data_IF_054153119804
#
_entry.id   IF_054153119804
#
_cell.length_a   1.000
_cell.length_b   1.000
_cell.length_c   1.000
_cell.angle_alpha   90.00
_cell.angle_beta   90.00
_cell.angle_gamma   90.00
#
_symmetry.space_group_name_H-M   'P 1'
#
loop_
_entity.id
_entity.type
_entity.pdbx_description
1 polymer ?
#
# COMPACT_ATOMS: atom_id res chain seq x y z
N UNK A 1 23.40 -1.99 -20.33
CA UNK A 1 21.57 -2.20 -19.44
C UNK A 1 21.48 -3.62 -18.67
N UNK A 2 21.36 -3.32 -17.38
CA UNK A 2 21.52 -4.12 -16.73
C UNK A 2 20.20 -4.91 -16.48
N UNK A 3 20.00 -6.65 -16.60
CA UNK A 3 19.11 -7.68 -16.44
C UNK A 3 18.96 -7.88 -15.18
N UNK A 4 17.70 -9.11 -15.25
CA UNK A 4 17.09 -9.55 -13.65
C UNK A 4 18.37 -10.60 -13.30
N UNK A 5 19.04 -11.21 -14.19
CA UNK A 5 19.99 -12.21 -13.68
C UNK A 5 21.32 -11.54 -12.78
N UNK A 6 21.63 -10.24 -13.80
CA UNK A 6 23.01 -9.30 -12.48
C UNK A 6 22.28 -9.39 -11.49
N UNK A 7 21.27 -9.02 -10.51
CA UNK A 7 20.92 -8.76 -9.42
C UNK A 7 21.00 -10.36 -8.52
N UNK A 8 20.92 -11.15 -9.78
CA UNK A 8 21.11 -13.26 -8.65
C UNK A 8 23.00 -12.64 -8.05
N UNK A 9 23.65 -12.45 -8.95
CA UNK A 9 25.17 -12.22 -7.77
C UNK A 9 25.24 -11.13 -7.50
N UNK A 10 25.14 -10.23 -7.62
CA UNK A 10 25.58 -9.08 -6.79
C UNK A 10 24.34 -7.81 -6.85
N UNK A 11 23.14 -8.17 -6.07
CA UNK A 11 21.93 -7.59 -5.87
C UNK A 11 22.31 -6.16 -5.30
N UNK A 12 23.29 -5.62 -4.51
CA UNK A 12 23.47 -4.09 -3.93
C UNK A 12 24.17 -3.55 -4.85
N UNK A 13 25.10 -3.98 -5.63
CA UNK A 13 26.26 -3.09 -6.33
C UNK A 13 25.05 -2.55 -7.54
N UNK A 14 24.11 -3.90 -8.00
CA UNK A 14 23.62 -3.31 -9.52
C UNK A 14 22.35 -2.79 -8.91
N UNK A 15 21.71 -2.62 -7.92
CA UNK A 15 20.64 -2.03 -7.21
C UNK A 15 21.49 -0.24 -6.91
N UNK A 16 22.86 -0.24 -6.66
CA UNK A 16 23.40 1.09 -6.47
C UNK A 16 23.29 1.65 -7.56
N UNK A 17 23.85 0.93 -8.51
CA UNK A 17 24.17 1.88 -9.77
C UNK A 17 23.07 2.20 -10.76
N UNK A 18 21.88 1.58 -10.82
CA UNK A 18 20.56 2.40 -11.05
C UNK A 18 19.81 3.20 -10.50
N UNK A 19 20.21 2.86 -8.59
CA UNK A 19 19.97 4.28 -7.81
C UNK A 19 20.56 5.46 -8.40
N UNK A 20 21.88 5.58 -8.73
CA UNK A 20 22.86 6.79 -8.98
C UNK A 20 22.62 7.42 -10.71
N UNK A 21 22.02 6.14 -11.18
CA UNK A 21 21.99 6.71 -12.86
C UNK A 21 20.23 7.02 -13.12
N UNK A 22 19.71 6.59 -12.73
CA UNK A 22 18.23 6.44 -12.88
C UNK A 22 17.11 7.11 -11.69
N UNK A 23 17.95 7.30 -10.41
CA UNK A 23 17.15 6.88 -8.92
C UNK A 23 16.03 6.05 -8.82
N UNK A 24 15.84 5.93 -7.26
CA UNK A 24 14.33 4.71 -6.72
C UNK A 24 13.26 4.50 -7.96
N UNK A 25 12.58 5.83 -8.60
CA UNK A 25 11.32 4.73 -9.39
C UNK A 25 12.03 3.91 -10.47
N UNK A 26 13.15 3.96 -10.84
CA UNK A 26 13.69 3.07 -12.03
C UNK A 26 14.26 1.68 -11.23
N UNK A 27 14.10 1.85 -10.20
CA UNK A 27 14.98 0.72 -8.75
C UNK A 27 13.62 -0.36 -8.87
N UNK A 28 12.65 0.53 -8.17
CA UNK A 28 11.06 -0.11 -7.97
C UNK A 28 10.93 -0.84 -9.56
N UNK A 29 10.70 -0.36 -10.70
CA UNK A 29 10.21 -0.29 -12.11
C UNK A 29 11.23 -1.76 -12.16
N UNK A 30 12.68 -1.88 -12.33
CA UNK A 30 13.41 -2.91 -12.58
C UNK A 30 13.17 -4.42 -11.92
N UNK A 31 13.03 -4.02 -9.87
CA UNK A 31 13.19 -5.07 -9.50
C UNK A 31 11.72 -5.68 -9.25
N UNK A 32 10.40 -4.81 -9.84
CA UNK A 32 9.04 -5.63 -9.42
C UNK A 32 8.73 -6.73 -9.72
N UNK A 33 9.75 -7.25 -10.92
CA UNK A 33 9.38 -8.89 -11.10
C UNK A 33 9.47 -9.67 -9.96
N UNK A 34 10.07 -9.43 -9.10
CA UNK A 34 10.74 -10.14 -7.87
C UNK A 34 10.16 -9.90 -6.32
N UNK A 35 9.79 -8.63 -6.16
CA UNK A 35 9.55 -7.85 -5.17
C UNK A 35 7.86 -8.41 -4.95
N UNK A 36 6.84 -8.69 -5.84
CA UNK A 36 6.09 -8.80 -5.52
C UNK A 36 6.12 -10.18 -4.38
N UNK A 37 4.73 -10.56 -3.94
CA UNK A 37 3.99 -11.78 -3.41
C UNK A 37 3.31 -12.79 -4.43
N UNK A 38 3.71 -14.22 -5.08
CA UNK A 38 2.59 -14.81 -5.61
C UNK A 38 1.27 -15.14 -4.86
N UNK A 39 1.61 -15.20 -3.64
CA UNK A 39 -0.03 -15.09 -2.95
C UNK A 39 0.28 -14.38 -1.28
N UNK A 40 -0.37 -13.52 -1.04
CA UNK A 40 -0.42 -13.06 0.47
C UNK A 40 -0.93 -13.75 1.23
N UNK A 41 -2.02 -14.95 0.93
CA UNK A 41 -2.54 -15.67 2.33
C UNK A 41 -3.04 -16.42 1.54
N UNK A 42 -2.57 -17.95 2.13
CA UNK A 42 -2.57 -19.15 1.49
C UNK A 42 -2.79 -20.10 2.74
N UNK A 43 -3.87 -21.30 2.59
CA UNK A 43 -4.56 -22.51 3.03
C UNK A 43 -4.69 -23.67 2.93
N UNK A 44 -3.28 -24.55 3.72
CA UNK A 44 -3.17 -25.90 3.06
C UNK A 44 -4.02 -26.84 3.82
N UNK A 45 -3.87 -28.21 2.97
CA UNK A 45 -4.83 -29.01 3.46
C UNK A 45 -5.65 -29.32 4.65
N UNK A 46 -4.65 -29.11 6.10
CA UNK A 46 -5.43 -29.06 7.11
C UNK A 46 -5.97 -28.15 7.55
N UNK A 47 -6.21 -26.69 6.72
CA UNK A 47 -6.70 -25.28 7.59
C UNK A 47 -5.71 -24.82 7.90
N UNK A 48 -4.63 -24.48 7.71
CA UNK A 48 -3.50 -23.94 8.74
C UNK A 48 -3.60 -22.48 7.69
N UNK A 49 -3.82 -21.58 8.03
CA UNK A 49 -3.87 -20.30 7.57
C UNK A 49 -2.34 -19.81 7.75
N UNK A 50 -1.46 -19.49 6.56
CA UNK A 50 -0.59 -18.90 6.07
C UNK A 50 -1.12 -17.12 6.04
N UNK A 51 -0.01 -16.03 6.31
CA UNK A 51 -0.73 -14.64 5.82
C UNK A 51 1.07 -14.00 5.49
N UNK A 52 1.39 -13.28 4.73
CA UNK A 52 2.60 -12.94 4.51
C UNK A 52 2.14 -11.22 4.57
N UNK A 53 3.45 -10.81 5.38
CA UNK A 53 3.30 -9.25 5.62
C UNK A 53 3.63 -8.42 4.12
N UNK A 54 3.13 -7.04 4.03
CA UNK A 54 3.39 -6.57 2.99
C UNK A 54 4.64 -6.29 2.29
N UNK A 55 5.00 -6.04 1.55
CA UNK A 55 6.49 -5.55 0.98
C UNK A 55 6.48 -4.16 0.85
N UNK A 56 7.22 -3.14 1.78
CA UNK A 56 7.41 -1.97 1.65
C UNK A 56 7.86 -1.37 0.63
N UNK A 57 8.55 -1.80 -0.70
CA UNK A 57 9.41 -1.26 -1.93
C UNK A 57 8.82 -0.17 -1.92
N UNK A 58 7.52 -0.43 -2.14
CA UNK A 58 7.04 1.50 -2.94
C UNK A 58 6.78 2.21 -1.94
N UNK A 59 6.56 2.11 -0.69
CA UNK A 59 6.72 3.03 0.62
C UNK A 59 8.33 3.35 0.94
N UNK A 60 9.20 2.42 0.37
CA UNK A 60 10.82 2.56 0.97
C UNK A 60 11.25 3.69 0.73
N UNK A 61 10.56 3.44 -1.14
CA UNK A 61 11.54 4.59 -2.41
C UNK A 61 10.39 5.95 -2.26
N UNK A 62 9.53 6.03 -1.43
CA UNK A 62 9.06 7.47 -1.01
C UNK A 62 9.37 7.91 0.35
N UNK A 63 9.70 7.28 1.47
CA UNK A 63 9.60 7.66 2.45
C UNK A 63 10.36 7.88 3.27
N UNK A 64 11.62 6.58 2.69
CA UNK A 64 13.05 6.74 3.48
C UNK A 64 13.69 7.91 2.77
N UNK A 65 14.17 8.42 4.33
CA UNK A 65 15.30 9.55 3.97
C UNK A 65 16.91 8.85 3.12
N UNK A 66 17.31 8.02 4.11
CA UNK A 66 18.39 6.92 3.33
C UNK A 66 18.90 6.14 2.10
N UNK A 67 19.86 6.39 1.22
CA UNK A 67 19.41 5.28 0.11
C UNK A 67 20.33 4.24 -0.22
N UNK A 68 21.46 4.48 1.49
CA UNK A 68 21.68 2.95 1.58
C UNK A 68 20.76 2.15 2.15
N UNK A 69 19.99 3.04 3.20
CA UNK A 69 18.97 1.80 3.61
C UNK A 69 17.88 1.47 2.87
N UNK A 70 17.60 2.39 1.66
CA UNK A 70 16.35 1.68 0.41
C UNK A 70 17.33 0.81 -0.20
N UNK A 71 18.13 0.48 -1.01
CA UNK A 71 18.81 -0.68 -1.30
C UNK A 71 19.35 -1.64 -0.42
N UNK A 72 19.70 -1.31 0.77
CA UNK A 72 19.42 -2.45 1.52
C UNK A 72 17.95 -3.35 1.99
N UNK A 73 17.01 -2.73 2.01
CA UNK A 73 15.96 -2.73 2.21
C UNK A 73 14.78 -4.05 0.75
N UNK A 74 15.35 -3.14 -0.49
CA UNK A 74 15.01 -3.66 -1.96
C UNK A 74 15.98 -5.30 -1.57
N UNK A 75 17.39 -5.18 -1.69
CA UNK A 75 18.13 -6.30 -1.42
C UNK A 75 17.77 -7.44 -0.79
N UNK A 76 17.21 -7.11 0.12
CA UNK A 76 16.53 -7.92 1.59
C UNK A 76 15.38 -8.69 0.81
N UNK A 77 14.45 -7.94 0.24
CA UNK A 77 13.71 -8.29 -0.10
C UNK A 77 13.38 -9.18 -1.68
N UNK A 78 14.36 -8.93 -2.37
CA UNK A 78 14.04 -9.64 -3.62
C UNK A 78 14.07 -11.42 -3.56
N UNK A 79 12.95 -11.84 -3.83
CA UNK A 79 12.85 -13.10 -4.05
C UNK A 79 12.44 -13.53 -5.34
N UNK A 80 13.47 -14.03 -5.86
CA UNK A 80 13.71 -14.86 -7.51
C UNK A 80 12.53 -16.10 -7.12
N UNK A 81 12.68 -16.80 -6.48
CA UNK A 81 11.75 -18.21 -6.31
C UNK A 81 9.97 -17.84 -6.54
N UNK A 82 9.76 -16.37 -6.47
CA UNK A 82 8.16 -16.35 -6.73
C UNK A 82 8.37 -14.74 -8.09
N UNK A 83 9.16 -14.79 -8.87
CA UNK A 83 9.26 -14.01 -9.93
C UNK A 83 8.20 -14.60 -10.53
N UNK A 84 7.09 -13.00 -11.06
CA UNK A 84 6.20 -12.98 -11.96
C UNK A 84 6.71 -12.27 -13.05
N UNK A 85 6.30 -12.33 -14.49
CA UNK A 85 6.49 -11.30 -15.51
C UNK A 85 5.33 -10.59 -15.41
N UNK A 86 5.76 -8.94 -15.30
CA UNK A 86 4.98 -8.11 -15.26
C UNK A 86 4.65 -7.43 -17.11
N UNK A 87 3.51 -7.59 -17.26
CA UNK A 87 3.15 -7.28 -19.16
C UNK A 87 2.78 -5.68 -19.06
N UNK A 88 3.47 -4.93 -19.64
CA UNK A 88 2.81 -3.64 -20.09
C UNK A 88 1.58 -3.52 -20.31
N UNK A 89 0.56 -2.40 -19.26
CA UNK A 89 -0.64 -2.48 -19.35
C UNK A 89 -1.52 -1.51 -20.31
N UNK A 90 -1.82 -1.97 -21.05
CA UNK A 90 -2.88 -1.68 -22.00
C UNK A 90 -3.90 -0.53 -21.88
N UNK A 91 -4.52 0.36 -22.56
CA UNK A 91 -5.16 1.59 -22.38
C UNK A 91 -6.63 0.55 -22.97
N UNK A 92 -8.38 1.22 -22.13
CA UNK A 92 -8.88 1.03 -22.60
C UNK A 92 -9.99 2.29 -23.32
N UNK A 93 -9.31 2.78 -24.44
CA UNK A 93 -10.08 3.71 -24.68
C UNK A 93 -11.50 4.18 -24.79
N UNK A 94 -12.36 2.73 -25.44
CA UNK A 94 -13.46 2.56 -26.13
C UNK A 94 -15.19 2.70 -24.67
N UNK A 95 -14.33 2.41 -23.60
CA UNK A 95 -15.15 1.53 -22.67
C UNK A 95 -15.82 3.27 -21.75
N UNK A 96 -17.11 2.98 -21.10
CA UNK A 96 -17.26 3.97 -20.70
C UNK A 96 -16.62 4.14 -18.77
N UNK A 97 -16.97 5.33 -18.42
CA UNK A 97 -15.89 5.71 -17.08
C UNK A 97 -16.66 5.01 -16.07
N UNK A 98 -18.22 4.85 -15.71
CA UNK A 98 -18.92 4.01 -14.83
C UNK A 98 -18.78 2.48 -14.77
N UNK A 99 -18.53 2.01 -16.09
CA UNK A 99 -18.25 0.79 -16.41
C UNK A 99 -16.60 0.29 -15.92
N UNK A 100 -15.64 1.64 -16.38
CA UNK A 100 -14.37 0.71 -15.82
C UNK A 100 -14.39 0.94 -14.01
N UNK A 101 -15.00 1.86 -13.42
CA UNK A 101 -15.15 2.14 -11.92
C UNK A 101 -15.83 0.90 -11.72
N UNK A 102 -16.73 -0.08 -12.14
CA UNK A 102 -17.63 -1.15 -11.22
C UNK A 102 -16.91 -2.34 -11.75
N UNK A 103 -15.69 -2.36 -12.58
CA UNK A 103 -15.32 -3.38 -12.60
C UNK A 103 -14.16 -3.61 -12.42
N UNK A 104 -13.52 -2.16 -11.39
CA UNK A 104 -12.44 -2.07 -10.62
C UNK A 104 -12.75 -2.70 -9.32
N UNK A 105 -13.75 -2.27 -9.05
CA UNK A 105 -14.20 -2.66 -7.06
C UNK A 105 -14.51 -4.45 -7.38
N UNK A 106 -15.55 -4.91 -8.41
CA UNK A 106 -15.41 -6.23 -8.68
C UNK A 106 -14.34 -6.98 -8.72
N UNK A 107 -13.67 -6.27 -9.65
CA UNK A 107 -12.00 -7.77 -9.76
C UNK A 107 -10.98 -7.81 -9.02
N UNK A 108 -11.03 -6.64 -8.01
CA UNK A 108 -9.86 -6.43 -6.71
C UNK A 108 -10.91 -7.19 -5.74
N UNK A 109 -11.67 -7.46 -5.49
CA UNK A 109 -12.59 -7.67 -4.46
C UNK A 109 -12.20 -9.43 -4.66
N UNK A 110 -12.72 -10.08 -6.00
CA UNK A 110 -12.79 -11.27 -5.96
C UNK A 110 -10.90 -11.61 -6.24
N UNK A 111 -10.09 -10.77 -6.33
CA UNK A 111 -8.98 -11.71 -6.48
C UNK A 111 -7.80 -11.41 -7.62
N UNK A 112 -8.66 -11.30 -8.77
CA UNK A 112 -8.51 -11.23 -10.14
C UNK A 112 -7.43 -9.78 -10.38
N UNK A 113 -6.48 -9.86 -9.84
CA UNK A 113 -5.64 -8.56 -10.08
C UNK A 113 -5.45 -8.56 -11.33
N UNK A 114 -4.79 -9.47 -12.25
CA UNK A 114 -4.39 -9.18 -13.52
C UNK A 114 -5.49 -8.05 -14.58
N UNK A 115 -6.39 -8.75 -14.34
CA UNK A 115 -8.02 -8.40 -15.12
C UNK A 115 -8.19 -6.91 -14.71
N UNK A 116 -7.88 -6.44 -13.46
CA UNK A 116 -8.49 -4.94 -12.78
C UNK A 116 -7.25 -4.16 -13.31
N UNK A 117 -6.24 -4.57 -13.58
CA UNK A 117 -4.90 -3.63 -13.73
C UNK A 117 -5.27 -2.36 -15.23
N UNK A 118 -6.01 -3.20 -15.96
CA UNK A 118 -5.72 -2.51 -16.98
C UNK A 118 -7.21 -1.57 -16.69
N UNK A 119 -8.58 -2.07 -15.96
CA UNK A 119 -9.47 -0.63 -15.47
C UNK A 119 -8.70 0.39 -14.69
N UNK A 120 -8.10 -0.47 -13.34
CA UNK A 120 -7.19 0.81 -12.54
C UNK A 120 -6.08 2.11 -14.25
N UNK A 121 -5.57 1.41 -14.74
CA UNK A 121 -4.40 2.16 -15.62
C UNK A 121 -5.51 3.25 -16.34
N UNK A 122 -6.48 2.45 -17.04
CA UNK A 122 -7.76 3.65 -17.62
C UNK A 122 -8.01 4.73 -17.17
N UNK A 123 -8.73 4.33 -15.48
CA UNK A 123 -9.37 5.32 -14.73
C UNK A 123 -8.35 6.34 -14.39
N UNK A 124 -7.13 5.68 -13.65
CA UNK A 124 -6.19 6.92 -13.21
C UNK A 124 -5.43 7.42 -14.44
N UNK A 125 -5.54 7.32 -15.73
CA UNK A 125 -5.24 8.07 -16.80
C UNK A 125 -6.29 9.03 -17.69
N UNK A 126 -7.71 8.87 -17.02
CA UNK A 126 -8.67 9.87 -17.37
C UNK A 126 -8.85 11.01 -16.12
N UNK A 127 -8.75 10.57 -14.83
CA UNK A 127 -9.04 10.92 -13.59
C UNK A 127 -8.61 10.33 -12.46
N UNK A 128 -7.22 10.95 -12.04
CA UNK A 128 -6.03 10.43 -11.13
C UNK A 128 -6.93 10.60 -9.93
N UNK A 129 -7.72 11.81 -9.74
CA UNK A 129 -8.36 11.64 -8.29
C UNK A 129 -9.22 11.42 -7.85
N UNK A 130 -10.08 10.53 -9.09
CA UNK A 130 -11.29 10.00 -9.01
C UNK A 130 -10.74 7.99 -8.72
N UNK A 131 -9.35 8.13 -9.32
CA UNK A 131 -8.25 6.71 -8.88
C UNK A 131 -8.37 6.42 -7.75
N UNK A 132 -7.66 7.88 -7.13
CA UNK A 132 -7.39 7.43 -5.80
C UNK A 132 -8.49 7.73 -4.79
N UNK A 133 -9.13 8.13 -4.94
CA UNK A 133 -10.55 8.31 -4.39
C UNK A 133 -10.85 6.97 -4.34
N UNK A 134 -11.30 6.39 -5.11
CA UNK A 134 -11.59 4.91 -5.46
C UNK A 134 -11.13 3.58 -4.64
N UNK A 135 -9.53 3.68 -4.84
CA UNK A 135 -8.34 2.84 -4.50
C UNK A 135 -8.41 2.96 -2.78
N UNK A 136 -8.13 4.48 -2.23
CA UNK A 136 -8.58 4.83 -0.70
C UNK A 136 -10.14 4.27 -0.22
N UNK A 137 -11.16 4.36 -0.99
CA UNK A 137 -12.51 3.82 -0.40
C UNK A 137 -12.06 2.29 -0.32
N UNK A 138 -11.92 1.88 -1.37
CA UNK A 138 -11.71 0.43 -1.24
C UNK A 138 -10.96 -0.74 -0.32
N UNK A 139 -9.64 0.06 0.17
CA UNK A 139 -8.78 -0.06 1.05
C UNK A 139 -8.79 -0.25 2.34
N UNK A 140 -9.69 0.94 2.93
CA UNK A 140 -10.19 1.86 3.93
C UNK A 140 -11.66 0.40 4.50
N UNK A 141 -12.08 0.24 3.72
CA UNK A 141 -13.85 -0.79 3.57
C UNK A 141 -12.78 -2.08 4.26
N UNK A 142 -11.87 -2.45 3.68
CA UNK A 142 -11.07 -3.74 4.04
C UNK A 142 -10.91 -3.50 5.88
N UNK A 143 -10.43 -4.83 6.40
CA UNK A 143 -9.94 -4.92 7.54
C UNK A 143 -8.51 -4.14 8.46
N UNK A 144 -9.12 -3.18 9.12
CA UNK A 144 -8.00 -2.31 9.47
C UNK A 144 -6.55 -2.84 9.76
N UNK A 145 -6.49 -3.80 10.27
CA UNK A 145 -5.21 -4.85 10.70
C UNK A 145 -4.53 -5.03 9.04
N UNK A 146 -4.73 -4.45 7.90
CA UNK A 146 -4.12 -4.65 6.48
C UNK A 146 -3.79 -3.23 6.23
N UNK A 147 -2.31 -3.14 5.35
CA UNK A 147 -1.59 -2.24 5.20
C UNK A 147 -2.42 -1.68 3.47
N UNK A 148 -3.33 -1.70 3.61
CA UNK A 148 -4.02 -1.54 2.43
C UNK A 148 -3.93 0.20 1.95
N UNK A 149 -4.73 0.75 2.96
CA UNK A 149 -4.33 1.98 2.74
C UNK A 149 -2.99 2.68 2.87
N UNK A 150 -2.52 2.37 3.45
CA UNK A 150 -0.89 2.67 3.67
C UNK A 150 -0.41 2.32 2.07
N UNK A 151 -0.31 1.37 1.43
CA UNK A 151 -0.27 0.73 0.44
C UNK A 151 -0.33 1.64 -0.83
N UNK A 152 -2.04 2.12 -0.58
CA UNK A 152 -2.79 3.06 -1.67
C UNK A 152 -2.28 4.65 -1.83
N UNK A 153 -1.80 4.74 -0.29
CA UNK A 153 -1.48 5.86 0.11
C UNK A 153 0.13 5.81 -0.41
N UNK A 154 1.21 5.51 -0.07
CA UNK A 154 2.20 5.14 -0.88
C UNK A 154 2.41 5.43 -2.45
N UNK A 155 1.41 4.86 -3.00
CA UNK A 155 1.44 4.57 -4.51
C UNK A 155 0.94 6.23 -4.75
N UNK A 156 0.32 6.55 -4.14
CA UNK A 156 -0.03 8.34 -4.59
C UNK A 156 1.00 8.80 -4.39
N UNK A 157 1.56 8.90 -3.39
CA UNK A 157 2.95 10.08 -3.43
C UNK A 157 3.69 9.08 -4.22
N UNK A 158 4.17 8.17 -4.86
CA UNK A 158 4.83 7.38 -5.58
C UNK A 158 4.84 8.08 -6.54
N UNK A 159 3.79 8.23 -7.37
CA UNK A 159 2.93 8.65 -8.43
C UNK A 159 3.50 10.14 -8.31
N UNK A 160 2.87 10.99 -7.71
CA UNK A 160 3.07 12.53 -7.33
C UNK A 160 5.37 12.92 -7.45
N UNK A 161 6.05 11.92 -7.09
CA UNK A 161 7.30 12.13 -6.96
C UNK A 161 8.47 11.79 -7.64
N UNK A 162 7.78 10.51 -8.63
CA UNK A 162 7.93 9.63 -10.10
C UNK A 162 7.22 9.61 -11.20
N UNK A 163 6.56 10.38 -11.25
CA UNK A 163 5.53 10.01 -12.01
C UNK A 163 4.69 8.21 -12.19
N UNK A 164 3.76 8.60 -13.34
CA UNK A 164 3.28 6.85 -13.41
C UNK A 164 3.95 5.80 -13.70
N UNK A 165 3.99 4.80 -13.18
CA UNK A 165 5.06 3.31 -13.25
C UNK A 165 3.44 2.46 -13.57
N UNK A 166 3.83 1.39 -14.71
CA UNK A 166 3.02 0.25 -14.73
C UNK A 166 3.39 -0.82 -13.46
N UNK A 167 5.24 -0.81 -13.11
CA UNK A 167 5.10 -1.25 -12.09
C UNK A 167 4.81 -0.92 -10.54
N UNK A 168 4.89 0.18 -10.21
CA UNK A 168 4.37 0.20 -9.24
C UNK A 168 3.03 0.09 -9.13
N UNK A 169 1.91 0.74 -9.91
CA UNK A 169 0.82 0.31 -9.95
C UNK A 169 0.61 -1.24 -9.86
N UNK A 170 1.42 -2.31 -10.49
CA UNK A 170 0.92 -3.81 -10.24
C UNK A 170 1.26 -3.93 -9.17
N UNK A 171 2.82 -4.00 -8.02
CA UNK A 171 2.86 -3.80 -7.10
C UNK A 171 2.07 -3.76 -6.12
N UNK A 172 1.16 -2.53 -6.13
CA UNK A 172 0.09 -2.27 -4.94
C UNK A 172 -1.14 -2.91 -5.22
N UNK A 173 -1.77 -2.99 -6.02
CA UNK A 173 -2.43 -3.38 -7.05
C UNK A 173 -3.23 -5.05 -7.15
N UNK A 174 -1.72 -5.83 -7.13
CA UNK A 174 -1.31 -7.00 -6.66
C UNK A 174 -1.74 -7.42 -5.25
N UNK A 175 -1.25 -6.55 -4.37
CA UNK A 175 -1.39 -7.44 -2.98
C UNK A 175 -2.74 -6.80 -2.43
N UNK A 176 -3.32 -5.29 -3.08
CA UNK A 176 -4.76 -5.33 -2.68
C UNK A 176 -5.53 -6.37 -2.83
N UNK A 177 -5.48 -6.99 -4.39
CA UNK A 177 -6.36 -8.15 -4.87
C UNK A 177 -5.85 -9.36 -4.01
N UNK A 178 -4.30 -9.35 -3.76
CA UNK A 178 -4.40 -11.01 -3.52
C UNK A 178 -4.54 -10.96 -1.69
N UNK A 179 -4.13 -10.10 -1.43
CA UNK A 179 -5.08 -9.32 -0.10
C UNK A 179 -6.05 -10.32 0.09
N UNK A 180 -7.13 -11.34 -0.17
CA UNK A 180 -8.66 -11.44 0.03
C UNK A 180 -8.91 -10.32 0.83
N UNK A 181 -10.35 -9.81 0.29
CA UNK A 181 -11.03 -8.67 1.23
C UNK A 181 -11.82 -9.14 2.20
N UNK A 182 -11.38 -8.75 3.32
CA UNK A 182 -12.31 -8.82 4.44
C UNK A 182 -13.20 -7.57 5.08
N UNK A 183 -14.19 -7.31 4.64
CA UNK A 183 -15.54 -6.07 4.84
C UNK A 183 -16.11 -6.31 6.20
N UNK A 184 -15.76 -7.16 7.35
CA UNK A 184 -16.32 -7.40 8.72
C UNK A 184 -16.18 -6.38 9.13
N UNK A 185 -14.87 -5.18 9.38
CA UNK A 185 -15.53 -3.98 10.23
C UNK A 185 -16.33 -3.22 9.40
N UNK A 186 -16.11 -2.77 8.26
CA UNK A 186 -17.25 -2.19 7.33
C UNK A 186 -18.67 -2.59 7.40
N UNK A 187 -18.89 -3.92 7.11
CA UNK A 187 -20.48 -4.41 7.27
C UNK A 187 -20.78 -4.41 8.73
N UNK A 188 -20.28 -4.36 9.81
CA UNK A 188 -21.07 -4.16 11.15
C UNK A 188 -20.64 -2.78 11.95
N UNK A 189 -19.77 -1.73 10.95
CA UNK A 189 -20.27 -0.46 11.84
C UNK A 189 -20.89 0.41 11.18
N UNK A 190 -22.03 0.87 12.16
CA UNK A 190 -22.82 2.13 12.13
C UNK A 190 -21.89 3.67 11.94
N UNK A 191 -22.65 4.34 11.08
CA UNK A 191 -22.00 5.86 11.26
C UNK A 191 -22.07 6.62 12.27
N UNK A 192 -20.69 6.87 12.98
CA UNK A 192 -20.32 7.75 14.14
C UNK A 192 -20.90 9.34 14.05
N UNK A 193 -20.63 10.22 14.83
CA UNK A 193 -20.33 11.63 14.94
C UNK A 193 -18.81 11.94 15.13
N UNK A 194 -18.20 10.93 15.02
CA UNK A 194 -16.86 11.93 14.77
C UNK A 194 -16.30 11.96 13.45
N UNK A 195 -15.73 13.25 13.15
CA UNK A 195 -14.98 13.52 12.44
C UNK A 195 -13.34 13.58 12.08
N UNK A 196 -13.19 13.45 10.67
CA UNK A 196 -11.60 12.85 10.46
C UNK A 196 -10.35 14.12 10.98
N UNK A 197 -11.24 15.43 11.12
CA UNK A 197 -10.27 16.01 12.04
C UNK A 197 -10.32 16.06 13.40
N UNK A 198 -11.44 15.76 13.83
CA UNK A 198 -10.87 15.22 14.90
C UNK A 198 -10.00 13.71 15.56
N UNK A 199 -10.32 13.17 15.12
CA UNK A 199 -9.25 11.92 14.61
C UNK A 199 -7.80 12.47 14.57
N UNK A 200 -7.61 12.88 13.41
CA UNK A 200 -6.27 14.34 13.33
C UNK A 200 -5.83 14.90 14.45
N UNK A 201 -6.38 15.43 14.87
CA UNK A 201 -6.36 16.12 16.64
C UNK A 201 -5.61 14.92 17.52
N UNK A 202 -7.02 14.45 17.76
CA UNK A 202 -6.24 13.30 19.07
C UNK A 202 -5.22 12.52 18.42
N UNK A 203 -4.81 11.84 17.62
CA UNK A 203 -3.62 11.63 17.14
C UNK A 203 -2.65 11.92 17.24
N UNK A 204 -2.39 13.49 16.67
CA UNK A 204 -1.25 14.51 16.58
C UNK A 204 -1.01 15.01 18.56
N UNK A 205 -1.59 15.10 19.29
CA UNK A 205 -1.56 15.04 20.23
C UNK A 205 -0.78 14.18 21.18
N UNK A 206 -0.55 12.72 20.49
CA UNK A 206 -0.21 11.73 21.31
C UNK A 206 0.67 10.61 20.50
N UNK A 207 1.22 11.84 18.95
CA UNK A 207 2.09 11.13 17.85
C UNK A 207 2.84 10.31 18.50
N UNK A 208 3.65 10.67 19.65
CA UNK A 208 4.65 9.56 20.17
C UNK A 208 4.41 8.25 20.75
N UNK A 209 2.99 8.00 20.62
CA UNK A 209 2.89 6.77 20.95
C UNK A 209 2.66 6.24 19.62
N UNK A 210 2.69 6.46 18.84
CA UNK A 210 2.23 5.52 17.37
C UNK A 210 3.56 5.42 17.13
N UNK A 211 4.74 5.47 17.36
CA UNK A 211 6.11 4.89 16.79
C UNK A 211 6.12 3.26 17.00
N UNK A 212 5.32 2.81 16.17
CA UNK A 212 5.46 1.12 16.16
C UNK A 212 4.42 0.57 14.99
N UNK A 213 4.24 -0.75 15.11
CA UNK A 213 3.75 -1.53 13.74
C UNK A 213 2.45 -0.98 13.52
N UNK A 214 1.64 -1.38 15.20
CA UNK A 214 0.49 -0.80 15.10
C UNK A 214 -0.01 0.54 14.36
N UNK A 215 1.02 1.14 15.00
CA UNK A 215 0.54 3.40 14.75
C UNK A 215 0.81 3.13 13.29
N UNK A 216 1.80 3.09 12.79
CA UNK A 216 2.12 3.07 10.82
C UNK A 216 1.08 2.47 10.19
N UNK A 217 -0.31 1.58 10.82
CA UNK A 217 -1.33 1.23 9.98
C UNK A 217 -2.28 2.15 10.46
N UNK A 218 -2.35 2.39 11.36
CA UNK A 218 -3.12 3.86 11.71
C UNK A 218 -3.25 5.09 11.21
N UNK A 219 -1.96 5.21 11.47
CA UNK A 219 -1.38 6.44 10.22
C UNK A 219 -1.71 6.32 8.67
N UNK A 220 -1.44 4.90 8.07
CA UNK A 220 -1.39 5.27 7.10
C UNK A 220 -3.14 5.09 6.63
N UNK A 221 -4.30 4.82 7.51
CA UNK A 221 -5.88 4.75 7.18
C UNK A 221 -6.13 6.37 7.33
N UNK A 222 -5.60 7.06 8.38
CA UNK A 222 -5.83 8.17 8.58
C UNK A 222 -4.96 8.95 7.40
N UNK A 223 -4.45 8.74 7.08
CA UNK A 223 -3.77 9.76 5.88
C UNK A 223 -4.45 9.11 4.37
N UNK A 224 -5.10 7.93 4.22
CA UNK A 224 -5.79 7.65 3.11
C UNK A 224 -7.59 8.53 3.45
N UNK A 225 -7.62 8.84 4.90
CA UNK A 225 -9.54 9.52 4.98
C UNK A 225 -8.82 10.87 5.03
N UNK A 226 -7.68 11.49 5.19
CA UNK A 226 -7.73 12.77 5.27
C UNK A 226 -7.41 13.28 3.68
N UNK A 227 -6.97 12.27 2.45
CA UNK A 227 -6.42 12.07 1.34
C UNK A 227 -8.23 12.57 0.46
N UNK A 228 -8.89 12.66 1.02
CA UNK A 228 -10.36 12.93 0.23
C UNK A 228 -11.77 13.09 0.78
N UNK A 229 -13.10 13.55 0.11
CA UNK A 229 -13.87 13.47 0.67
C UNK A 229 -14.86 12.25 0.70
N UNK A 230 -15.65 11.88 1.37
CA UNK A 230 -15.91 10.04 1.50
C UNK A 230 -17.05 10.02 1.53
N UNK A 231 -18.12 9.57 0.31
CA UNK A 231 -20.05 9.20 0.73
C UNK A 231 -20.13 8.47 2.23
N UNK A 232 -19.59 7.76 2.46
CA UNK A 232 -19.84 6.57 3.67
C UNK A 232 -18.30 7.02 5.25
N UNK A 233 -17.84 8.70 4.80
CA UNK A 233 -16.95 9.13 5.65
C UNK A 233 -16.96 8.55 7.12
N UNK A 234 -18.25 8.72 7.96
CA UNK A 234 -18.59 8.80 8.92
C UNK A 234 -18.31 7.35 9.15
N UNK A 235 -18.47 6.45 8.21
CA UNK A 235 -18.86 5.19 8.94
C UNK A 235 -16.94 5.20 8.31
N UNK A 236 -15.77 4.93 7.94
CA UNK A 236 -14.64 5.33 8.23
C UNK A 236 -13.70 5.73 9.07
N UNK A 237 -14.24 6.78 9.56
CA UNK A 237 -14.10 7.61 10.80
C UNK A 237 -14.01 6.99 11.88
N UNK A 238 -15.76 6.09 11.87
CA UNK A 238 -15.83 5.78 13.16
C UNK A 238 -15.03 3.90 13.19
N UNK A 239 -14.88 3.73 12.19
CA UNK A 239 -13.69 2.44 12.36
C UNK A 239 -12.78 2.56 12.80
N UNK A 240 -12.08 3.64 12.14
CA UNK A 240 -10.38 4.46 12.65
C UNK A 240 -10.57 4.67 14.20
N UNK A 241 -12.19 5.41 14.59
CA UNK A 241 -11.76 5.72 16.03
C UNK A 241 -11.94 4.38 16.84
N UNK A 242 -12.27 3.64 16.66
CA UNK A 242 -12.53 2.41 17.43
C UNK A 242 -11.24 1.31 17.31
N UNK A 243 -10.40 1.71 16.35
CA UNK A 243 -8.93 0.87 16.13
C UNK A 243 -7.93 2.10 17.06
N UNK A 244 -8.02 2.83 17.32
CA UNK A 244 -7.25 3.99 18.53
C UNK A 244 -8.18 4.17 19.47
N UNK A 245 -9.44 3.72 19.96
CA UNK A 245 -9.42 3.51 21.33
C UNK A 245 -8.96 2.31 21.78
N UNK A 246 -8.92 1.33 20.94
CA UNK A 246 -8.33 -0.30 21.17
C UNK A 246 -7.05 -0.19 21.46
N UNK A 247 -6.33 0.27 20.45
CA UNK A 247 -4.42 1.03 20.39
C UNK A 247 -4.32 1.42 21.35
N UNK A 248 -5.21 2.61 22.09
CA UNK A 248 -4.79 3.18 22.97
C UNK A 248 -5.04 2.61 24.45
N UNK A 249 -5.46 2.04 24.53
CA UNK A 249 -6.58 0.87 25.53
C UNK A 249 -5.24 -0.30 26.20
N UNK A 250 -4.98 -0.62 24.48
CA UNK A 250 -4.26 -1.73 24.90
C UNK A 250 -2.78 -1.81 25.12
N UNK A 251 -1.84 -1.77 26.66
CA UNK A 251 -0.40 -1.30 26.48
C UNK A 251 0.61 -1.73 26.20
N UNK A 252 0.73 -1.76 24.28
CA UNK A 252 2.02 -2.13 23.93
C UNK A 252 2.85 -1.31 24.83
N UNK A 253 4.41 -2.29 25.27
CA UNK A 253 5.41 -1.11 24.89
C UNK A 253 6.19 -1.32 23.82
N UNK A 254 7.07 -0.28 23.32
CA UNK A 254 7.93 -0.29 22.59
C UNK A 254 8.23 -1.63 21.85
N UNK A 255 7.58 -1.54 20.18
CA UNK A 255 8.35 -2.98 19.86
C UNK A 255 9.55 -2.81 19.13
N UNK A 256 10.86 -4.09 19.91
CA UNK A 256 12.43 -3.64 19.82
C UNK A 256 12.62 -4.08 18.27
N UNK A 257 11.73 -4.35 17.19
CA UNK A 257 11.58 -5.15 16.29
C UNK A 257 11.02 -4.11 14.99
N UNK A 258 10.96 -2.91 15.63
CA UNK A 258 10.44 -1.41 14.66
C UNK A 258 11.46 -1.39 13.84
N UNK A 259 10.88 -2.22 12.37
CA UNK A 259 11.68 -2.08 11.18
C UNK A 259 12.26 -0.95 10.66
N UNK A 260 13.62 -0.62 10.27
CA UNK A 260 14.08 0.68 9.74
C UNK A 260 13.03 0.91 8.71
N UNK A 261 12.69 0.26 8.03
CA UNK A 261 11.31 1.18 6.51
C UNK A 261 10.03 1.41 7.34
N UNK A 262 9.79 0.70 8.94
CA UNK A 262 9.01 1.47 8.92
C UNK A 262 8.53 2.55 9.80
N UNK A 263 10.20 2.79 10.49
CA UNK A 263 10.59 3.90 11.03
C UNK A 263 10.50 5.23 10.17
N UNK A 264 10.92 5.02 9.15
CA UNK A 264 10.80 6.26 7.73
C UNK A 264 9.33 6.27 7.41
N UNK A 265 8.38 5.38 7.63
CA UNK A 265 6.85 5.58 7.07
C UNK A 265 6.60 6.26 8.23
N UNK A 266 6.36 6.29 9.52
CA UNK A 266 5.78 6.84 10.84
C UNK A 266 6.87 7.93 10.77
N UNK A 267 8.19 8.30 10.62
CA UNK A 267 8.64 9.45 10.93
C UNK A 267 7.72 10.49 9.20
N UNK A 268 7.66 9.67 8.18
CA UNK A 268 7.18 10.96 7.09
C UNK A 268 5.37 11.39 7.82
N UNK A 269 5.01 9.94 7.77
CA UNK A 269 3.35 10.38 8.01
C UNK A 269 3.23 11.29 9.44
N UNK A 270 3.87 11.32 10.15
CA UNK A 270 3.63 11.65 11.48
C UNK A 270 3.93 13.57 11.38
N UNK A 271 3.92 13.95 10.36
CA UNK A 271 4.42 15.35 9.85
C UNK A 271 3.34 15.46 9.00
N UNK A 272 2.86 14.64 8.15
CA UNK A 272 1.36 14.88 7.22
C UNK A 272 -0.40 14.63 7.87
N UNK A 273 0.06 14.02 9.09
CA UNK A 273 -1.21 14.21 9.71
C UNK A 273 -1.17 15.03 11.27
#
# INVERSE_FOLDING_TARGET
MFTQEDLKKNKRDVINKILLESGRGEVISFCSEVLDKRAYFTVDMHGNIKRKKYNYAVPAAVFMENDNEFVDYISENLNFAEKIKIEKIGRMTNEDTEEVKKNIFKLLVKGESHFSLKHCKELYMRDSREFFKMMFMLSMMDNTSFEKPLAVYSLKKYFEKFGYSDEALYLIVSYISKMRADFRDFENEKAGEISKEELKNRVKNSIDKYENEKGVEILGYLAALLSCDYEKENIFSNILKKKIDEFENSFEENDENFSKVKKSIYEYLSKEV
#
